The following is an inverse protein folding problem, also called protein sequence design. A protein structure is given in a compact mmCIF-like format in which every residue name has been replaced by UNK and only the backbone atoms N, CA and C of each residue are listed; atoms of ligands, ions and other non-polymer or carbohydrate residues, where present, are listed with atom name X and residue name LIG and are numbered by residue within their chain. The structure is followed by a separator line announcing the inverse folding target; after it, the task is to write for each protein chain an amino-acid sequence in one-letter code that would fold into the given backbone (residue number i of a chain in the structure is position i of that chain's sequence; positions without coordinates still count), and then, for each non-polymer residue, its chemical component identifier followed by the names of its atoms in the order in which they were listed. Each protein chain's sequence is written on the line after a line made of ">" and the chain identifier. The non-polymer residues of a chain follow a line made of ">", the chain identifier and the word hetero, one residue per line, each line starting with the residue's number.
data_IF_402699400381
#
_entry.id   IF_402699400381
#
_cell.length_a   1.000
_cell.length_b   1.000
_cell.length_c   1.000
_cell.angle_alpha   90.00
_cell.angle_beta   90.00
_cell.angle_gamma   90.00
#
_symmetry.space_group_name_H-M   'P 1'
#
loop_
_entity.id
_entity.type
_entity.pdbx_description
1 polymer ?
#
# COMPACT_ATOMS: atom_id res chain seq x y z
N UNK A 1 -17.34 -25.71 -15.64
CA UNK A 1 -16.39 -25.12 -16.19
C UNK A 1 -15.19 -26.74 -15.59
N UNK A 2 -14.42 -26.77 -16.69
CA UNK A 2 -14.08 -28.33 -15.82
C UNK A 2 -12.37 -27.81 -14.86
N UNK A 3 -11.99 -28.03 -14.67
CA UNK A 3 -10.46 -27.96 -13.69
C UNK A 3 -9.49 -27.26 -14.70
N UNK A 4 -9.13 -27.66 -15.87
CA UNK A 4 -8.20 -27.50 -16.85
C UNK A 4 -8.62 -26.02 -17.61
N UNK A 5 -9.98 -26.03 -17.69
CA UNK A 5 -10.28 -24.67 -18.11
C UNK A 5 -10.26 -23.60 -17.01
N UNK A 6 -10.83 -23.86 -16.34
CA UNK A 6 -10.17 -22.74 -14.81
C UNK A 6 -8.95 -22.32 -14.31
N UNK A 7 -8.24 -23.64 -14.78
CA UNK A 7 -6.57 -23.46 -14.72
C UNK A 7 -6.16 -22.42 -15.51
N UNK A 8 -6.37 -22.46 -16.54
CA UNK A 8 -6.11 -21.90 -18.13
C UNK A 8 -6.59 -20.23 -18.28
N UNK A 9 -7.87 -20.97 -17.22
CA UNK A 9 -8.38 -18.67 -17.23
C UNK A 9 -7.64 -17.96 -16.73
N UNK A 10 -7.73 -18.51 -15.35
CA UNK A 10 -6.64 -18.02 -14.09
C UNK A 10 -5.48 -17.81 -14.42
N UNK A 11 -4.67 -18.82 -15.29
CA UNK A 11 -3.35 -18.06 -15.58
C UNK A 11 -3.19 -17.22 -16.43
N UNK A 12 -4.35 -16.91 -17.77
CA UNK A 12 -4.16 -15.94 -18.35
C UNK A 12 -4.45 -14.40 -17.33
N UNK A 13 -5.42 -14.19 -16.42
CA UNK A 13 -5.88 -13.42 -15.72
C UNK A 13 -4.52 -13.04 -14.59
N UNK A 14 -3.64 -13.98 -14.13
CA UNK A 14 -2.37 -14.04 -13.58
C UNK A 14 -1.36 -13.21 -14.41
N UNK A 15 -1.50 -13.48 -15.66
CA UNK A 15 -0.53 -13.17 -16.47
C UNK A 15 -0.54 -11.78 -17.08
N UNK A 16 -1.69 -11.43 -16.38
CA UNK A 16 -2.03 -9.72 -17.19
C UNK A 16 -1.26 -8.66 -15.89
N UNK A 17 -1.47 -8.99 -15.02
CA UNK A 17 -0.80 -7.87 -13.54
C UNK A 17 -0.56 -9.18 -12.55
N UNK A 18 0.45 -8.62 -11.45
CA UNK A 18 0.58 -9.51 -10.20
C UNK A 18 -1.06 -9.55 -9.64
N UNK A 19 -1.12 -10.76 -9.12
CA UNK A 19 -2.00 -10.78 -8.32
C UNK A 19 -2.18 -11.30 -6.48
N UNK A 20 -2.84 -11.09 -5.91
CA UNK A 20 -2.92 -11.75 -4.80
C UNK A 20 -3.91 -13.15 -5.22
N UNK A 21 -3.43 -13.85 -3.57
CA UNK A 21 -3.94 -15.47 -3.76
C UNK A 21 -5.42 -15.22 -3.40
N UNK A 22 -6.02 -14.18 -2.72
CA UNK A 22 -7.55 -13.78 -2.62
C UNK A 22 -8.37 -13.47 -3.66
N UNK A 23 -7.93 -12.48 -4.68
CA UNK A 23 -8.18 -11.81 -6.01
C UNK A 23 -8.39 -13.55 -6.79
N UNK A 24 -7.28 -13.66 -7.16
CA UNK A 24 -7.35 -15.33 -7.83
C UNK A 24 -8.85 -16.11 -7.14
N UNK A 25 -8.62 -16.08 -6.23
CA UNK A 25 -9.79 -16.93 -5.77
C UNK A 25 -11.43 -16.75 -5.60
N UNK A 26 -11.09 -15.64 -5.44
CA UNK A 26 -13.00 -14.55 -5.47
C UNK A 26 -13.17 -14.93 -6.93
N UNK A 27 -12.16 -14.86 -8.18
CA UNK A 27 -12.11 -15.01 -9.48
C UNK A 27 -12.94 -16.10 -9.78
N UNK A 28 -12.16 -17.21 -9.59
CA UNK A 28 -12.43 -18.83 -9.72
C UNK A 28 -14.05 -19.13 -8.79
N UNK A 29 -14.14 -18.38 -7.60
CA UNK A 29 -15.61 -18.50 -7.23
C UNK A 29 -16.92 -17.73 -8.34
N UNK A 30 -16.41 -16.56 -8.97
CA UNK A 30 -17.29 -15.75 -9.56
C UNK A 30 -17.30 -16.80 -10.73
N UNK A 31 -16.68 -17.64 -11.41
CA UNK A 31 -16.57 -18.41 -12.47
C UNK A 31 -17.68 -19.86 -12.18
N UNK A 32 -17.93 -19.53 -10.66
CA UNK A 32 -18.71 -21.07 -10.28
C UNK A 32 -17.72 -21.98 -10.06
N UNK A 33 -16.73 -22.21 -10.01
CA UNK A 33 -15.24 -23.32 -9.38
C UNK A 33 -15.64 -23.60 -8.31
N UNK A 34 -16.00 -24.95 -8.07
CA UNK A 34 -16.11 -25.53 -6.62
C UNK A 34 -14.83 -25.37 -5.26
N UNK A 35 -15.22 -25.27 -4.23
CA UNK A 35 -13.77 -25.02 -3.25
C UNK A 35 -12.61 -26.05 -3.35
N UNK A 36 -12.92 -27.57 -3.30
CA UNK A 36 -12.03 -27.97 -3.75
C UNK A 36 -10.61 -27.63 -5.17
N UNK A 37 -11.55 -27.37 -5.88
CA UNK A 37 -10.98 -27.19 -7.16
C UNK A 37 -10.09 -25.59 -7.13
N UNK A 38 -10.50 -24.83 -6.85
CA UNK A 38 -10.51 -23.52 -6.17
C UNK A 38 -8.58 -23.40 -5.74
N UNK A 39 -8.81 -24.78 -4.43
CA UNK A 39 -7.58 -24.89 -4.17
C UNK A 39 -6.32 -25.15 -4.85
N UNK A 40 -7.05 -26.43 -5.11
CA UNK A 40 -6.02 -27.07 -6.44
C UNK A 40 -5.49 -26.01 -7.23
N UNK A 41 -6.21 -25.10 -7.79
CA UNK A 41 -6.00 -24.07 -9.31
C UNK A 41 -4.95 -23.24 -8.34
N UNK A 42 -4.92 -22.42 -7.07
CA UNK A 42 -4.20 -22.07 -6.39
C UNK A 42 -2.79 -23.13 -6.24
N UNK A 43 -2.24 -23.44 -6.15
CA UNK A 43 -1.14 -24.46 -5.47
C UNK A 43 -0.58 -24.86 -6.62
N UNK A 44 -1.64 -24.98 -8.00
CA UNK A 44 -0.71 -25.21 -9.12
C UNK A 44 -0.43 -23.75 -9.82
N UNK A 45 -0.79 -22.75 -9.39
CA UNK A 45 -0.42 -21.70 -10.08
C UNK A 45 0.42 -21.02 -9.28
N UNK A 46 0.96 -21.52 -8.04
CA UNK A 46 1.80 -21.27 -7.11
C UNK A 46 3.13 -21.91 -7.79
N UNK A 47 2.87 -23.30 -7.83
CA UNK A 47 4.01 -23.66 -8.61
C UNK A 47 4.17 -23.70 -9.78
N UNK A 48 4.07 -23.35 -10.45
CA UNK A 48 4.22 -22.58 -11.83
C UNK A 48 4.69 -21.30 -11.92
N UNK A 49 4.79 -20.52 -10.96
CA UNK A 49 5.03 -19.14 -10.55
C UNK A 49 4.00 -18.61 -11.58
N UNK A 50 2.84 -18.36 -11.57
CA UNK A 50 2.38 -17.60 -12.15
C UNK A 50 1.38 -16.89 -10.98
N UNK A 51 1.45 -17.39 -10.31
CA UNK A 51 1.28 -16.43 -8.71
C UNK A 51 2.10 -16.25 -7.70
N UNK A 52 2.34 -15.33 -7.10
CA UNK A 52 3.57 -15.11 -5.77
C UNK A 52 2.95 -14.09 -4.98
N UNK A 53 2.77 -14.40 -3.78
CA UNK A 53 2.60 -13.49 -2.69
C UNK A 53 3.45 -12.56 -3.39
N UNK A 54 4.89 -12.50 -2.88
CA UNK A 54 5.87 -11.40 -3.00
C UNK A 54 6.01 -11.40 -3.69
N UNK A 55 5.64 -10.83 -5.11
CA UNK A 55 5.41 -10.56 -6.41
C UNK A 55 4.67 -9.62 -6.30
N UNK A 56 3.17 -10.22 -5.50
CA UNK A 56 1.99 -8.70 -5.45
C UNK A 56 2.83 -7.81 -4.92
N UNK A 57 2.94 -8.39 -3.48
CA UNK A 57 3.67 -7.40 -2.14
C UNK A 57 4.23 -6.34 -3.07
N UNK A 58 5.51 -6.62 -3.18
CA UNK A 58 6.42 -5.76 -4.27
C UNK A 58 5.68 -5.06 -5.08
N UNK A 59 5.05 -5.27 -6.08
CA UNK A 59 4.29 -4.57 -7.33
C UNK A 59 3.34 -3.52 -6.84
N UNK A 60 2.83 -3.98 -5.57
CA UNK A 60 1.81 -2.87 -4.69
C UNK A 60 2.41 -2.13 -4.03
N UNK A 61 2.78 -2.03 -3.16
CA UNK A 61 3.92 -1.19 -2.32
C UNK A 61 4.43 -0.29 -3.56
N UNK A 62 5.05 -1.00 -4.32
CA UNK A 62 5.83 -0.28 -5.31
C UNK A 62 5.06 1.03 -6.18
N UNK A 63 3.87 0.56 -6.57
CA UNK A 63 2.73 1.27 -6.94
C UNK A 63 2.19 2.53 -5.93
N UNK A 64 1.56 2.04 -4.62
CA UNK A 64 1.14 2.80 -4.33
C UNK A 64 2.29 3.53 -3.47
N UNK A 65 2.72 3.56 -3.16
CA UNK A 65 4.10 4.55 -2.82
C UNK A 65 4.51 5.14 -3.62
N UNK A 66 5.15 4.73 -4.63
CA UNK A 66 5.86 6.26 -5.77
C UNK A 66 4.61 6.34 -6.58
N UNK A 67 4.09 5.98 -6.93
CA UNK A 67 2.90 6.57 -7.86
C UNK A 67 1.51 7.30 -7.06
N UNK A 68 1.19 6.34 -6.16
CA UNK A 68 -0.21 7.13 -5.37
C UNK A 68 0.20 7.50 -3.82
N UNK A 69 1.71 7.64 -3.71
CA UNK A 69 2.05 8.31 -2.27
C UNK A 69 1.32 8.05 -1.20
N UNK A 70 1.10 7.06 -1.11
CA UNK A 70 0.45 6.66 -0.10
C UNK A 70 1.50 6.41 1.12
N UNK A 71 1.34 6.71 2.77
CA UNK A 71 1.53 5.98 3.83
C UNK A 71 1.85 4.52 4.20
N UNK A 72 2.84 4.32 5.05
CA UNK A 72 3.33 2.98 5.17
C UNK A 72 2.04 2.59 6.31
N UNK A 73 1.02 2.83 6.47
CA UNK A 73 -0.03 2.58 7.23
C UNK A 73 -1.03 2.02 6.46
N UNK A 74 -1.32 3.32 5.11
CA UNK A 74 -2.57 2.60 4.86
C UNK A 74 -2.21 1.59 3.63
N UNK A 75 -0.60 1.40 3.40
CA UNK A 75 -0.23 0.50 2.36
C UNK A 75 -0.72 -1.09 3.02
N UNK A 76 -0.14 -0.89 4.29
CA UNK A 76 0.15 -2.28 5.42
C UNK A 76 -1.47 -2.45 5.38
N UNK A 77 -2.31 -1.56 5.62
CA UNK A 77 -3.49 -2.15 5.99
C UNK A 77 -4.15 -2.71 4.74
N UNK A 78 -3.91 -2.29 3.36
CA UNK A 78 -4.51 -2.68 2.16
C UNK A 78 -4.48 -3.67 2.00
N UNK A 79 -2.82 -4.09 2.06
CA UNK A 79 -2.27 -5.54 1.68
C UNK A 79 -2.56 -6.78 2.55
N UNK A 80 -3.60 -6.59 3.86
CA UNK A 80 -3.49 -7.06 4.95
C UNK A 80 -5.03 -7.43 4.52
N UNK A 81 -5.82 -6.83 4.16
CA UNK A 81 -6.97 -6.90 3.37
C UNK A 81 -7.12 -7.56 2.20
N UNK A 82 -5.89 -7.87 1.56
CA UNK A 82 -5.82 -8.63 0.21
C UNK A 82 -5.24 -10.23 0.88
N UNK A 83 -5.25 -9.80 1.92
CA UNK A 83 -5.01 -11.75 2.76
C UNK A 83 -3.37 -11.56 2.89
N UNK A 84 -2.64 -10.65 2.51
CA UNK A 84 -0.96 -10.91 3.12
C UNK A 84 -0.72 -10.73 4.47
N UNK A 85 0.22 -12.04 4.73
CA UNK A 85 0.96 -12.06 6.06
C UNK A 85 1.61 -10.58 6.80
N UNK A 86 1.24 -10.36 7.67
CA UNK A 86 2.20 -9.11 8.35
C UNK A 86 3.76 -9.37 8.28
N UNK A 87 4.55 -10.40 8.75
CA UNK A 87 5.73 -10.27 8.16
C UNK A 87 5.87 -10.15 6.97
N UNK A 88 5.42 -10.35 5.84
CA UNK A 88 5.88 -9.97 4.59
C UNK A 88 5.62 -9.11 4.36
N UNK A 89 4.25 -8.41 4.57
CA UNK A 89 3.30 -7.12 4.77
C UNK A 89 5.29 -6.18 5.05
N UNK A 90 5.56 -6.15 5.95
CA UNK A 90 6.43 -5.76 7.07
C UNK A 90 8.12 -5.41 5.89
N UNK A 91 8.49 -6.59 5.45
CA UNK A 91 9.67 -7.09 4.77
C UNK A 91 9.55 -6.13 3.78
N UNK A 92 8.53 -6.52 2.51
CA UNK A 92 7.99 -5.43 1.74
C UNK A 92 8.16 -4.08 1.67
N UNK A 93 7.71 -3.92 2.79
CA UNK A 93 7.68 -2.45 2.96
C UNK A 93 9.17 -1.90 3.01
N UNK A 94 9.94 -2.32 4.20
CA UNK A 94 11.00 -1.77 4.66
C UNK A 94 12.46 -2.37 3.27
N UNK A 95 11.87 -3.08 2.32
CA UNK A 95 12.71 -3.47 1.02
C UNK A 95 12.56 -2.19 0.06
N UNK A 96 10.83 -1.46 -0.19
CA UNK A 96 10.84 -1.05 -1.27
C UNK A 96 10.77 0.50 -0.56
N UNK A 97 10.89 1.19 0.49
CA UNK A 97 10.56 2.14 0.96
C UNK A 97 11.45 2.41 2.11
N UNK A 98 12.65 3.61 1.22
CA UNK A 98 13.85 4.28 2.12
C UNK A 98 13.51 5.11 2.63
N UNK A 99 13.96 5.35 4.37
CA UNK A 99 13.41 5.57 5.01
C UNK A 99 13.59 7.36 4.96
N UNK A 100 14.43 7.52 3.89
CA UNK A 100 15.07 9.17 3.86
C UNK A 100 13.98 9.68 2.34
N UNK A 101 13.69 8.53 2.11
CA UNK A 101 12.57 8.84 0.56
C UNK A 101 11.54 9.06 1.02
N UNK A 102 10.78 8.23 2.09
CA UNK A 102 10.09 8.33 2.82
C UNK A 102 9.13 10.00 3.17
N UNK A 103 10.44 10.47 4.04
CA UNK A 103 10.01 11.75 5.23
C UNK A 103 10.35 12.56 3.55
N UNK A 104 10.92 12.78 2.83
CA UNK A 104 10.79 13.60 1.47
C UNK A 104 9.75 13.61 0.99
N UNK A 105 9.05 12.58 0.80
CA UNK A 105 7.59 12.32 0.06
C UNK A 105 6.99 12.85 1.02
N UNK A 106 6.76 12.53 1.82
CA UNK A 106 5.77 13.43 3.61
C UNK A 106 6.04 15.13 3.32
N UNK A 107 7.49 15.27 2.99
CA UNK A 107 7.86 16.80 3.36
C UNK A 107 6.84 17.51 2.04
N UNK A 108 7.14 16.55 0.71
CA UNK A 108 6.56 17.07 -0.88
C UNK A 108 5.07 17.36 -0.70
N UNK A 109 4.63 16.42 -0.26
CA UNK A 109 2.95 16.20 -0.14
C UNK A 109 2.68 17.80 0.79
N UNK A 110 3.18 17.46 2.31
CA UNK A 110 2.77 18.76 3.08
C UNK A 110 3.07 20.43 2.20
N UNK A 111 4.52 20.41 1.82
CA UNK A 111 5.04 21.51 1.28
C UNK A 111 3.36 21.81 0.33
N UNK A 112 2.92 21.29 -0.62
CA UNK A 112 1.62 21.31 -1.48
C UNK A 112 0.68 22.01 -0.81
N UNK A 113 0.14 21.20 0.20
CA UNK A 113 -0.83 21.60 1.49
C UNK A 113 -0.41 23.00 1.95
N UNK A 114 0.75 23.36 2.28
CA UNK A 114 0.52 24.53 3.26
C UNK A 114 1.14 25.69 2.68
N UNK A 115 1.07 25.87 1.04
CA UNK A 115 1.19 26.68 0.11
C UNK A 115 1.60 28.06 1.03
N UNK A 116 2.99 28.71 1.26
CA UNK A 116 3.10 30.28 1.55
C UNK A 116 3.12 30.24 3.30
N UNK A 117 2.81 29.08 3.54
CA UNK A 117 3.02 28.77 5.44
C UNK A 117 4.54 28.46 6.38
N UNK A 118 5.32 28.47 5.03
CA UNK A 118 6.86 28.17 5.93
C UNK A 118 7.11 29.49 6.45
N UNK A 119 8.09 28.95 7.87
CA UNK A 119 8.22 29.51 8.79
C UNK A 119 7.44 30.65 9.78
N UNK A 120 5.94 29.83 9.73
CA UNK A 120 4.95 30.22 9.98
C UNK A 120 4.46 29.40 11.24
N UNK A 121 4.17 29.87 12.48
CA UNK A 121 3.28 28.99 13.40
C UNK A 121 1.44 28.30 12.64
N UNK A 122 1.29 27.29 12.29
CA UNK A 122 0.40 26.84 12.72
C UNK A 122 -0.78 27.34 13.82
N UNK A 123 -1.92 27.43 13.67
CA UNK A 123 -2.86 28.00 14.41
C UNK A 123 -3.40 26.21 14.84
N UNK A 124 -3.99 25.85 15.86
CA UNK A 124 -4.25 24.95 16.27
C UNK A 124 -5.50 24.13 15.49
N UNK A 125 -6.20 24.92 14.38
CA UNK A 125 -7.28 24.29 13.59
C UNK A 125 -6.75 23.58 12.48
N UNK A 126 -5.62 24.74 11.58
CA UNK A 126 -4.40 24.37 10.46
C UNK A 126 -4.15 22.78 10.70
N UNK A 127 -3.37 23.05 11.65
CA UNK A 127 -2.29 21.86 12.67
C UNK A 127 -2.91 20.50 12.24
N UNK A 128 -4.32 20.26 12.68
CA UNK A 128 -5.03 19.00 13.08
C UNK A 128 -5.33 19.09 11.93
N UNK A 129 -6.03 19.93 10.78
CA UNK A 129 -6.42 19.65 9.42
C UNK A 129 -4.63 18.80 8.65
N UNK A 130 -3.88 19.80 8.92
CA UNK A 130 -2.60 19.06 8.35
C UNK A 130 -2.77 17.61 8.90
N UNK A 131 -2.06 16.59 10.31
CA UNK A 131 -2.31 15.57 10.51
C UNK A 131 -3.07 14.90 10.39
N UNK A 132 -4.82 15.70 9.90
CA UNK A 132 -5.50 14.76 9.67
C UNK A 132 -5.09 14.22 7.77
N UNK A 133 -5.18 15.32 7.44
CA UNK A 133 -4.33 15.14 5.62
C UNK A 133 -3.51 13.75 5.69
N UNK A 134 -2.26 14.10 6.39
CA UNK A 134 -1.06 12.80 6.32
C UNK A 134 -1.63 11.94 7.03
N UNK A 135 -2.95 11.81 7.70
CA UNK A 135 -3.02 10.47 8.03
C UNK A 135 -3.67 9.73 7.70
N UNK A 136 -4.37 10.39 6.66
CA UNK A 136 -5.71 9.56 5.67
C UNK A 136 -4.75 9.42 4.32
N UNK A 137 -3.67 10.11 4.34
CA UNK A 137 -2.66 9.17 3.26
C UNK A 137 -2.03 8.43 3.79
N UNK A 138 -2.06 7.78 5.03
CA UNK A 138 -0.97 6.60 6.14
C UNK A 138 -0.16 7.14 6.50
N UNK A 139 0.32 8.29 6.59
CA UNK A 139 1.58 8.70 6.94
C UNK A 139 1.47 8.44 8.39
N UNK A 140 2.82 8.20 9.43
CA UNK A 140 2.35 8.29 10.86
C UNK A 140 2.92 9.66 11.41
N UNK A 141 2.03 9.95 12.57
CA UNK A 141 2.09 11.58 13.27
C UNK A 141 3.34 11.67 13.34
N UNK A 142 4.54 11.32 13.73
CA UNK A 142 5.69 11.32 13.82
C UNK A 142 6.46 12.14 12.78
N UNK A 143 6.09 11.76 11.19
CA UNK A 143 6.62 11.46 9.73
C UNK A 143 6.11 12.95 9.78
N UNK A 144 5.10 12.58 10.10
CA UNK A 144 4.08 14.27 10.03
C UNK A 144 4.86 15.25 10.40
N UNK A 145 4.94 15.30 11.82
CA UNK A 145 6.46 16.20 12.58
C UNK A 145 7.17 16.63 12.00
N UNK A 146 8.36 15.70 11.56
CA UNK A 146 9.52 16.03 10.85
C UNK A 146 9.17 16.90 10.12
N UNK A 147 8.32 16.14 8.80
CA UNK A 147 7.94 16.87 7.70
C UNK A 147 7.86 18.08 8.22
N UNK A 148 7.05 18.69 9.17
CA UNK A 148 6.85 19.90 9.19
C UNK A 148 8.23 21.13 10.07
N UNK A 149 8.67 20.20 10.84
CA UNK A 149 10.53 20.90 11.00
C UNK A 149 10.84 20.82 9.52
N UNK A 150 10.83 19.85 8.82
CA UNK A 150 11.73 20.25 7.56
C UNK A 150 11.39 21.37 6.72
N UNK A 151 10.37 21.62 6.61
CA UNK A 151 9.44 23.16 6.15
C UNK A 151 9.52 24.16 7.12
N UNK A 152 10.12 23.86 8.26
CA UNK A 152 10.46 25.23 8.87
C UNK A 152 8.94 25.83 9.56
N UNK A 153 8.09 24.71 9.52
CA UNK A 153 6.80 25.16 10.27
C UNK A 153 6.57 25.03 11.66
N UNK A 154 6.15 25.82 12.38
CA UNK A 154 6.35 26.19 14.00
C UNK A 154 5.07 25.90 14.24
N UNK A 155 4.91 24.78 15.27
CA UNK A 155 3.80 24.45 16.33
C UNK A 155 3.30 25.86 17.02
N UNK A 156 1.96 26.11 17.24
CA UNK A 156 1.72 26.96 18.45
C UNK A 156 1.84 26.82 19.90
N UNK A 157 1.99 25.43 19.80
CA UNK A 157 2.12 25.02 21.38
C UNK A 157 3.70 25.05 21.81
N UNK A 158 4.72 25.48 20.68
CA UNK A 158 6.17 25.84 20.76
C UNK A 158 6.78 26.89 21.08
N UNK A 159 5.46 28.06 21.10
CA UNK A 159 5.69 29.07 21.60
C UNK A 159 5.65 29.52 23.44
#
# INVERSE_FOLDING_TARGET
>A
MTYEQALNKAAAYCSKAERAPRDVASKLRDWDVDEESVDKVLDRLTKENFLSEERFAHAFVNDKYHFERWGRIKIGYALRQKGIEGSLVQNTMDDVIDPESYLQTAVDLLRTKLRGASGKALDAKTRAAVYRFAAQRGFEADICRKALQELQITDDSDE
#
